data_IF_493490294714
#
_entry.id   IF_493490294714
#
_cell.length_a   1.000
_cell.length_b   1.000
_cell.length_c   1.000
_cell.angle_alpha   90.00
_cell.angle_beta   90.00
_cell.angle_gamma   90.00
#
_symmetry.space_group_name_H-M   'P 1'
#
loop_
_entity.id
_entity.type
_entity.pdbx_description
1 polymer ?
#
# COMPACT_ATOMS: atom_id res chain seq x y z
N UNK A 1 19.25 12.87 1.47
CA UNK A 1 17.68 12.10 1.78
C UNK A 1 16.75 11.93 0.91
N UNK A 2 16.27 11.19 0.15
CA UNK A 2 15.16 11.79 -1.10
C UNK A 2 13.42 10.61 -0.37
N UNK A 3 12.49 11.30 -1.45
CA UNK A 3 11.14 10.71 -1.20
C UNK A 3 11.46 9.84 -2.31
N UNK A 4 9.91 8.81 -1.42
CA UNK A 4 10.02 7.98 -3.34
C UNK A 4 9.13 8.79 -4.58
N UNK A 5 10.01 8.05 -5.38
CA UNK A 5 8.65 8.37 -6.30
C UNK A 5 7.65 7.87 -6.97
N UNK A 6 6.67 7.74 -7.49
CA UNK A 6 5.62 7.46 -8.14
C UNK A 6 5.93 6.47 -8.79
N UNK A 7 6.81 5.94 -9.50
CA UNK A 7 7.30 4.62 -9.77
C UNK A 7 7.51 3.33 -8.76
N UNK A 8 8.59 4.06 -7.89
CA UNK A 8 8.74 3.26 -6.39
C UNK A 8 7.44 2.98 -5.49
N UNK A 9 6.57 4.37 -4.91
CA UNK A 9 5.92 3.50 -4.53
C UNK A 9 4.27 2.62 -5.26
N UNK A 10 4.14 2.99 -6.65
CA UNK A 10 3.75 1.68 -7.17
C UNK A 10 4.49 0.55 -7.20
N UNK A 11 5.65 0.29 -7.56
CA UNK A 11 6.80 -1.24 -7.76
C UNK A 11 6.69 -1.81 -6.34
N UNK A 12 6.77 -0.81 -5.27
CA UNK A 12 7.11 -1.43 -3.73
C UNK A 12 5.79 -1.82 -3.29
N UNK A 13 4.50 -1.40 -3.36
CA UNK A 13 2.61 -1.47 -3.10
C UNK A 13 2.38 -2.65 -3.81
N UNK A 14 2.43 -2.60 -5.01
CA UNK A 14 1.54 -3.46 -5.90
C UNK A 14 2.55 -4.42 -6.26
N UNK A 15 4.02 -3.98 -6.78
CA UNK A 15 4.90 -5.04 -7.18
C UNK A 15 5.40 -6.40 -6.47
N UNK A 16 5.08 -6.18 -4.81
CA UNK A 16 5.59 -7.00 -4.12
C UNK A 16 4.83 -8.05 -3.75
N UNK A 17 3.92 -8.74 -4.97
CA UNK A 17 3.31 -10.32 -4.41
C UNK A 17 1.99 -9.85 -3.20
N UNK A 18 2.11 -8.35 -2.32
CA UNK A 18 0.56 -8.42 -1.54
C UNK A 18 -0.76 -8.46 -2.53
N UNK A 19 -0.76 -8.49 -3.24
CA UNK A 19 -2.27 -8.61 -3.90
C UNK A 19 -2.73 -10.18 -4.44
N UNK A 20 -1.73 -10.95 -4.30
CA UNK A 20 -1.57 -12.66 -3.90
C UNK A 20 -2.37 -12.81 -2.89
N UNK A 21 -2.30 -12.14 -2.27
CA UNK A 21 -3.47 -12.81 -1.07
C UNK A 21 -5.03 -13.24 -0.90
N UNK A 22 -5.27 -14.08 -0.16
CA UNK A 22 -7.07 -14.12 -0.89
C UNK A 22 -7.68 -13.37 -0.32
N UNK A 23 -7.51 -12.17 0.67
CA UNK A 23 -8.45 -11.27 0.79
C UNK A 23 -8.34 -10.01 0.10
N UNK A 24 -7.52 -9.72 -0.87
CA UNK A 24 -8.10 -8.91 -2.22
C UNK A 24 -8.78 -9.41 -3.06
N UNK A 25 -9.87 -8.84 -3.45
CA UNK A 25 -11.17 -8.91 -4.52
C UNK A 25 -10.49 -8.65 -5.98
N UNK A 26 -10.53 -7.39 -5.66
CA UNK A 26 -10.24 -6.55 -7.31
C UNK A 26 -9.02 -5.89 -6.88
N UNK A 27 -8.53 -5.42 -8.16
CA UNK A 27 -7.33 -4.34 -8.41
C UNK A 27 -7.49 -3.96 -9.93
N UNK A 28 -7.59 -2.69 -9.91
CA UNK A 28 -8.09 -2.27 -11.14
C UNK A 28 -6.91 -0.97 -11.37
N UNK A 29 -6.02 -1.22 -12.23
CA UNK A 29 -4.66 0.32 -12.42
C UNK A 29 -5.32 1.00 -13.52
N UNK A 30 -4.94 2.54 -12.76
CA UNK A 30 -5.01 3.24 -14.38
C UNK A 30 -3.51 3.87 -14.57
N UNK A 31 -3.38 4.67 -15.55
CA UNK A 31 -2.10 5.08 -15.41
C UNK A 31 -0.61 4.18 -15.67
N UNK A 32 -0.77 2.78 -15.58
CA UNK A 32 0.22 2.09 -15.76
C UNK A 32 0.11 1.43 -16.93
N UNK A 33 1.71 0.77 -17.98
CA UNK A 33 1.32 0.80 -19.32
C UNK A 33 2.05 -1.03 -18.64
N UNK A 34 1.90 -2.09 -20.23
CA UNK A 34 1.97 -3.51 -19.92
C UNK A 34 3.66 -3.96 -18.87
N UNK A 35 3.94 -2.84 -19.49
CA UNK A 35 5.55 -3.88 -18.40
C UNK A 35 5.42 -3.25 -16.75
N UNK A 36 4.66 -2.00 -16.79
CA UNK A 36 4.53 -2.07 -14.79
C UNK A 36 5.35 -0.67 -15.12
N UNK A 37 5.22 0.16 -16.26
CA UNK A 37 5.71 1.87 -16.20
C UNK A 37 4.34 2.11 -15.68
N UNK A 38 4.57 3.63 -14.78
CA UNK A 38 3.26 4.59 -14.78
C UNK A 38 3.90 5.86 -14.88
N UNK A 39 2.61 6.58 -14.69
CA UNK A 39 2.65 8.08 -15.15
C UNK A 39 2.44 8.71 -13.82
N UNK A 40 2.67 9.80 -13.68
CA UNK A 40 3.21 9.96 -12.18
C UNK A 40 1.95 10.67 -11.36
N UNK A 41 0.37 10.09 -12.12
CA UNK A 41 -0.55 10.47 -11.73
C UNK A 41 -1.32 9.18 -11.64
N UNK A 42 -0.73 7.83 -11.52
CA UNK A 42 -1.69 6.49 -11.48
C UNK A 42 -2.19 6.42 -10.17
N UNK A 43 -3.69 5.81 -10.56
CA UNK A 43 -4.21 5.24 -9.49
C UNK A 43 -4.40 3.90 -9.40
N UNK A 44 -4.81 3.33 -8.53
CA UNK A 44 -5.23 1.68 -8.64
C UNK A 44 -6.40 1.70 -7.38
N UNK A 45 -7.52 1.29 -8.09
CA UNK A 45 -9.03 0.81 -7.56
C UNK A 45 -9.02 -0.53 -6.88
N UNK A 46 -8.61 -0.10 -5.32
CA UNK A 46 -8.54 -1.54 -4.60
C UNK A 46 -9.33 -2.23 -3.81
N UNK A 47 -10.35 -3.27 -4.13
CA UNK A 47 -10.80 -4.18 -3.34
C UNK A 47 -10.74 -5.03 -2.29
N UNK A 48 -10.94 -4.78 -1.00
CA UNK A 48 -10.61 -6.00 -0.09
C UNK A 48 -11.76 -6.63 1.07
N UNK A 49 -11.83 -7.52 1.24
CA UNK A 49 -12.65 -7.93 2.14
C UNK A 49 -12.28 -7.85 3.00
N UNK A 50 -13.66 -7.51 4.12
CA UNK A 50 -13.42 -6.45 5.80
C UNK A 50 -13.25 -7.76 6.96
N UNK A 51 -13.59 -9.37 6.55
CA UNK A 51 -13.89 -9.95 7.53
C UNK A 51 -15.05 -9.96 8.34
N UNK A 52 -15.75 -9.32 8.02
CA UNK A 52 -17.54 -9.00 7.93
C UNK A 52 -18.39 -9.38 6.99
N UNK A 53 -19.27 -9.65 7.79
CA UNK A 53 -20.32 -9.96 6.17
C UNK A 53 -21.09 -8.65 5.93
N UNK A 54 -20.89 -7.75 6.68
CA UNK A 54 -21.90 -6.10 6.04
C UNK A 54 -21.12 -5.22 6.34
N UNK A 55 -20.37 -4.06 5.72
CA UNK A 55 -20.14 -4.62 4.52
C UNK A 55 -18.60 -5.75 4.39
N UNK A 56 -19.24 -6.83 3.18
CA UNK A 56 -18.39 -7.97 3.29
C UNK A 56 -16.83 -7.71 2.67
N UNK A 57 -17.06 -6.19 1.95
CA UNK A 57 -15.93 -5.67 1.04
C UNK A 57 -15.80 -4.21 1.33
N UNK A 58 -14.50 -3.45 1.18
CA UNK A 58 -14.76 -1.98 0.94
C UNK A 58 -13.35 -1.83 -0.33
N UNK A 59 -14.26 -0.86 -0.49
CA UNK A 59 -13.31 -0.39 -1.70
C UNK A 59 -12.18 1.11 -1.96
N UNK A 60 -11.11 1.32 -1.91
CA UNK A 60 -10.69 2.69 -2.16
C UNK A 60 -9.57 2.47 -3.54
N UNK A 61 -9.32 3.91 -3.61
CA UNK A 61 -8.50 4.34 -4.87
C UNK A 61 -7.13 4.96 -4.27
N UNK A 62 -6.42 3.96 -4.58
CA UNK A 62 -4.97 4.16 -4.38
C UNK A 62 -3.84 5.19 -5.01
N UNK A 63 -3.08 5.91 -4.92
CA UNK A 63 -2.16 6.58 -5.17
C UNK A 63 -0.72 7.29 -4.75
N UNK A 64 -0.03 7.29 -5.49
CA UNK A 64 1.26 7.56 -5.09
C UNK A 64 1.11 8.70 -3.73
N UNK A 65 0.00 9.86 -3.77
CA UNK A 65 -0.36 10.92 -2.63
C UNK A 65 -1.04 10.08 -1.82
N UNK A 66 -1.93 9.39 -2.05
CA UNK A 66 -2.19 8.54 -0.89
C UNK A 66 -1.49 7.49 0.10
N UNK A 67 -0.49 7.03 -0.55
CA UNK A 67 0.72 5.74 -0.13
C UNK A 67 1.15 7.01 0.97
N UNK A 68 1.74 8.37 0.25
CA UNK A 68 2.99 8.49 1.13
C UNK A 68 1.91 9.61 1.89
N UNK A 69 0.88 9.74 1.98
CA UNK A 69 0.14 10.10 3.38
C UNK A 69 -0.23 9.14 4.69
N UNK A 70 -0.52 7.84 3.82
CA UNK A 70 -0.51 6.47 4.94
C UNK A 70 1.01 6.53 5.48
N UNK A 71 1.93 6.43 4.66
CA UNK A 71 3.14 6.61 5.15
C UNK A 71 3.48 7.21 6.44
N UNK A 72 3.01 8.67 6.46
CA UNK A 72 3.55 9.61 7.23
C UNK A 72 2.83 9.38 8.28
N UNK A 73 1.27 9.37 8.23
CA UNK A 73 0.66 8.82 9.28
C UNK A 73 1.30 7.57 10.25
N UNK A 74 1.67 6.66 9.19
CA UNK A 74 1.94 5.49 10.32
C UNK A 74 3.35 5.47 10.94
N UNK A 75 4.35 6.71 10.32
CA UNK A 75 5.71 7.05 11.14
C UNK A 75 5.16 7.57 12.26
N UNK A 76 4.02 8.51 12.20
CA UNK A 76 3.86 9.26 13.79
C UNK A 76 3.06 8.01 14.60
N UNK A 77 1.77 7.60 14.03
CA UNK A 77 1.86 6.49 15.25
C UNK A 77 0.99 5.06 14.33
N UNK A 78 1.80 4.16 14.94
CA UNK A 78 1.75 2.48 14.74
C UNK A 78 0.55 2.25 14.31
N UNK A 79 0.12 1.73 13.31
CA UNK A 79 -1.72 0.83 13.90
C UNK A 79 -1.84 -0.19 14.56
N UNK A 80 -2.93 -0.72 14.82
CA UNK A 80 -2.84 -1.74 15.48
C UNK A 80 -2.40 -3.05 14.71
N UNK A 81 -1.80 -3.70 15.24
CA UNK A 81 -1.80 -5.14 14.46
C UNK A 81 -0.69 -5.10 13.60
N UNK A 82 0.06 -3.75 13.29
CA UNK A 82 1.20 -3.87 12.27
C UNK A 82 2.74 -3.75 12.62
N UNK A 83 3.35 -4.31 11.86
CA UNK A 83 4.72 -4.81 12.57
C UNK A 83 5.30 -3.21 12.73
N UNK A 84 6.83 -3.55 13.14
CA UNK A 84 7.48 -2.39 13.62
C UNK A 84 8.10 -2.25 12.09
N UNK A 85 8.31 -3.35 11.15
CA UNK A 85 9.03 -3.45 10.01
C UNK A 85 8.32 -2.93 8.96
N UNK A 86 6.95 -2.42 8.83
CA UNK A 86 6.30 -1.69 8.05
C UNK A 86 6.60 0.17 8.55
N UNK A 87 6.22 0.21 9.65
CA UNK A 87 6.50 1.55 10.32
C UNK A 87 7.82 2.23 9.64
N UNK A 88 9.07 1.29 10.10
CA UNK A 88 10.38 1.52 9.18
C UNK A 88 10.39 1.67 8.16
N UNK A 89 9.84 1.00 6.86
CA UNK A 89 10.18 1.20 5.89
C UNK A 89 8.75 2.60 4.94
N UNK A 90 7.82 2.16 6.34
CA UNK A 90 7.00 3.97 5.92
C UNK A 90 8.15 5.24 5.64
N UNK A 91 9.11 4.95 6.45
CA UNK A 91 9.78 5.81 7.15
C UNK A 91 10.98 5.91 5.82
N UNK A 92 10.95 5.03 5.44
CA UNK A 92 12.08 4.83 4.14
C UNK A 92 11.71 5.52 3.27
N UNK A 93 10.25 5.33 2.47
CA UNK A 93 9.68 6.09 1.69
C UNK A 93 9.52 7.63 1.79
N UNK A 94 9.54 8.52 2.80
CA UNK A 94 9.47 9.44 3.18
C UNK A 94 10.68 10.09 2.95
N UNK A 95 11.76 9.57 3.26
CA UNK A 95 13.48 10.16 3.81
C UNK A 95 14.47 8.96 3.08
N UNK A 96 14.26 8.10 2.70
CA UNK A 96 15.30 7.20 2.10
C UNK A 96 14.63 6.05 1.23
N UNK A 97 14.36 6.45 0.10
CA UNK A 97 13.93 5.44 -0.70
C UNK A 97 14.59 4.57 -1.10
N UNK A 98 15.77 4.99 -1.24
CA UNK A 98 16.97 4.09 -1.47
C UNK A 98 16.92 2.60 -0.66
N UNK A 99 16.64 2.97 0.66
CA UNK A 99 16.38 1.99 1.45
C UNK A 99 15.04 1.31 1.57
N UNK A 100 14.85 2.03 0.76
CA UNK A 100 12.91 0.74 1.09
C UNK A 100 13.23 -0.30 0.46
N UNK A 101 12.46 -1.45 0.94
CA UNK A 101 12.37 -3.03 0.93
C UNK A 101 11.19 -3.15 1.37
N UNK A 102 9.69 -3.41 0.49
CA UNK A 102 8.85 -3.47 1.29
C UNK A 102 8.59 -5.13 -0.05
N UNK A 103 8.26 -6.22 1.35
CA UNK A 103 8.23 -7.49 0.99
C UNK A 103 6.61 -7.67 0.77
N UNK A 104 5.76 -8.35 0.39
CA UNK A 104 4.33 -8.85 0.42
C UNK A 104 3.48 -9.12 1.68
N UNK A 105 4.47 -9.52 2.99
CA UNK A 105 3.40 -8.61 4.13
C UNK A 105 3.68 -7.54 4.48
N UNK A 106 4.84 -6.83 4.29
CA UNK A 106 4.49 -5.59 4.62
C UNK A 106 4.17 -4.19 3.75
N UNK A 107 3.73 -4.99 2.45
CA UNK A 107 3.02 -4.20 1.84
C UNK A 107 1.94 -4.34 1.96
N UNK A 108 0.96 -5.68 2.02
CA UNK A 108 -0.19 -5.80 2.43
C UNK A 108 -0.74 -5.54 3.47
N UNK A 109 0.11 -5.03 4.94
CA UNK A 109 -0.59 -4.40 6.00
C UNK A 109 -0.49 -2.72 5.69
N UNK A 110 0.22 -1.97 5.27
CA UNK A 110 0.11 -0.54 4.76
C UNK A 110 -1.56 -0.83 3.63
N UNK A 111 -1.26 -1.52 2.58
CA UNK A 111 -2.56 -1.62 1.65
C UNK A 111 -3.33 -1.98 2.46
N UNK A 112 -3.78 -3.33 3.58
CA UNK A 112 -5.29 -2.78 4.50
C UNK A 112 -5.29 -1.54 5.22
N UNK A 113 -4.17 -1.34 5.79
CA UNK A 113 -4.72 0.33 6.51
C UNK A 113 -5.16 1.27 5.96
N UNK A 114 -4.40 1.45 4.46
CA UNK A 114 -5.30 2.48 3.55
C UNK A 114 -6.93 2.04 3.17
N UNK A 115 -6.95 0.73 2.62
CA UNK A 115 -8.31 0.13 2.30
C UNK A 115 -9.14 0.04 3.01
N UNK A 116 -8.84 -0.66 4.33
CA UNK A 116 -9.91 -0.49 5.55
C UNK A 116 -10.12 0.02 6.61
N UNK A 117 -8.56 0.85 6.81
CA UNK A 117 -7.96 1.73 8.19
C UNK A 117 -7.90 1.22 9.15
N UNK A 118 -7.86 -0.29 9.15
CA UNK A 118 -7.16 -1.24 10.08
C UNK A 118 -6.13 -2.53 9.29
N UNK A 119 -5.38 -2.92 9.92
CA UNK A 119 -5.49 -4.52 9.56
C UNK A 119 -5.94 -5.41 10.15
N UNK A 120 -6.57 -6.43 9.37
CA UNK A 120 -7.23 -6.99 9.30
C UNK A 120 -6.99 -8.86 9.39
N UNK A 121 -6.54 -8.79 8.70
CA UNK A 121 -5.41 -10.02 7.94
C UNK A 121 -4.33 -10.01 8.32
N UNK A 122 -3.36 -11.57 8.64
CA UNK A 122 -2.19 -11.52 8.73
C UNK A 122 -1.77 -12.59 9.28
#
# INVERSE_FOLDING_TARGET
>A
MRTATPQETFDHLMGAGALQYGWWVEYKPTGVDADGTVTGDWTAELTCETGDDDPASKTAVISHQVIMAAARSVMAELPQYASETMQGECAHLVFDADAADFDAGTSDELLQFMVLGEIVFG
#
